data_IF_055116308367
#
_entry.id   IF_055116308367
#
_cell.length_a   1.000
_cell.length_b   1.000
_cell.length_c   1.000
_cell.angle_alpha   90.00
_cell.angle_beta   90.00
_cell.angle_gamma   90.00
#
_symmetry.space_group_name_H-M   'P 1'
#
loop_
_entity.id
_entity.type
_entity.pdbx_description
1 polymer ?
#
# COMPACT_ATOMS: atom_id res chain seq x y z
N UNK A 1 -9.90 -2.63 -2.10
CA UNK A 1 -10.08 -3.10 -3.72
C UNK A 1 -10.68 -4.46 -3.16
N UNK A 2 -11.08 -4.44 -5.10
CA UNK A 2 -12.51 -6.05 -4.61
C UNK A 2 -11.48 -7.40 -4.96
N UNK A 3 -10.27 -6.98 -5.66
CA UNK A 3 -9.53 -8.43 -5.80
C UNK A 3 -8.04 -8.32 -5.92
N UNK A 4 -7.17 -8.96 -5.95
CA UNK A 4 -5.48 -8.96 -5.84
C UNK A 4 -4.86 -9.24 -4.93
N UNK A 5 -3.44 -8.65 -4.89
CA UNK A 5 -2.60 -8.47 -3.40
C UNK A 5 -3.31 -7.67 -1.92
N UNK A 6 -3.72 -6.58 -2.80
CA UNK A 6 -4.22 -5.47 -1.83
C UNK A 6 -5.53 -5.31 -1.07
N UNK A 7 -6.75 -7.19 -1.54
CA UNK A 7 -7.89 -7.45 -1.28
C UNK A 7 -8.32 -6.99 0.32
N UNK A 8 -7.49 -7.14 0.87
CA UNK A 8 -7.72 -6.88 2.21
C UNK A 8 -7.81 -5.47 2.92
N UNK A 9 -7.07 -4.19 1.81
CA UNK A 9 -7.11 -3.24 2.43
C UNK A 9 -8.65 -2.25 1.86
N UNK A 10 -9.03 -1.23 3.14
CA UNK A 10 -10.18 -0.69 3.18
C UNK A 10 -10.20 0.72 3.65
N UNK A 11 -10.56 1.61 3.35
CA UNK A 11 -11.07 3.12 3.47
C UNK A 11 -12.04 3.48 3.68
N UNK A 12 -12.72 2.95 4.55
CA UNK A 12 -14.35 3.87 5.42
C UNK A 12 -15.23 3.88 4.49
N UNK A 13 -15.56 3.38 3.43
CA UNK A 13 -16.46 3.66 2.46
C UNK A 13 -16.01 4.19 1.05
N UNK A 14 -15.16 4.53 0.92
CA UNK A 14 -14.45 5.33 0.22
C UNK A 14 -13.75 4.22 -0.78
N UNK A 15 -13.40 3.83 -2.04
CA UNK A 15 -12.89 2.71 -3.02
C UNK A 15 -11.42 3.51 -3.03
N UNK A 16 -10.73 2.65 -3.54
CA UNK A 16 -9.56 3.03 -3.80
C UNK A 16 -9.16 1.84 -4.87
N UNK A 17 -8.33 2.60 -5.63
CA UNK A 17 -7.27 1.84 -6.15
C UNK A 17 -5.74 1.51 -6.17
N UNK A 18 -5.31 0.58 -6.11
CA UNK A 18 -3.57 0.20 -6.07
C UNK A 18 -3.21 -0.97 -6.17
N UNK A 19 -1.54 -0.62 -6.37
CA UNK A 19 -0.24 -1.53 -6.61
C UNK A 19 0.64 -1.69 -5.56
N UNK A 20 0.67 -2.99 -5.24
CA UNK A 20 1.94 -3.60 -4.24
C UNK A 20 3.02 -4.20 -4.85
N UNK A 21 4.09 -3.92 -4.52
CA UNK A 21 5.38 -4.78 -4.83
C UNK A 21 6.27 -5.27 -3.65
N UNK A 22 7.53 -6.08 -3.94
CA UNK A 22 8.32 -6.23 -2.99
C UNK A 22 9.77 -6.21 -3.83
N UNK A 23 10.62 -5.35 -3.62
CA UNK A 23 11.53 -5.72 -4.25
C UNK A 23 12.42 -6.07 -3.19
N UNK A 24 13.72 -7.06 -4.01
CA UNK A 24 14.80 -8.04 -2.72
C UNK A 24 15.93 -6.83 -3.56
N UNK A 25 16.56 -7.04 -1.83
CA UNK A 25 17.53 -5.90 -1.71
C UNK A 25 18.96 -6.46 -2.07
N UNK A 26 18.87 -7.49 -0.60
CA UNK A 26 19.65 -8.57 -0.42
C UNK A 26 19.40 -9.84 -0.05
N UNK A 27 19.69 -10.86 -1.07
CA UNK A 27 19.06 -12.46 -0.79
C UNK A 27 19.13 -12.95 0.07
N UNK A 28 20.75 -12.85 0.04
CA UNK A 28 21.50 -13.76 1.76
C UNK A 28 20.94 -13.35 3.05
N UNK A 29 20.80 -12.32 3.16
CA UNK A 29 20.12 -11.41 4.19
C UNK A 29 18.73 -11.41 4.68
N UNK A 30 17.96 -12.15 3.27
CA UNK A 30 16.86 -11.94 3.24
C UNK A 30 16.08 -10.57 3.66
N UNK A 31 16.60 -8.84 2.91
CA UNK A 31 16.03 -8.16 3.20
C UNK A 31 15.92 -7.51 1.91
N UNK A 32 14.36 -7.07 2.00
CA UNK A 32 13.27 -6.62 0.75
C UNK A 32 12.93 -5.32 1.28
N UNK A 33 12.55 -4.64 0.63
CA UNK A 33 11.48 -2.98 0.51
C UNK A 33 10.12 -3.22 -0.59
N UNK A 34 9.40 -3.67 1.08
CA UNK A 34 8.10 -3.42 0.80
C UNK A 34 7.68 -2.57 0.01
N UNK A 35 6.72 -2.12 -1.02
CA UNK A 35 6.06 -0.66 -1.38
C UNK A 35 4.55 -0.87 -1.69
N UNK A 36 3.96 -0.09 -1.44
CA UNK A 36 2.49 0.12 -1.87
C UNK A 36 1.96 1.66 -2.77
N UNK A 37 1.49 1.67 -3.37
CA UNK A 37 1.06 2.83 -4.45
C UNK A 37 -0.46 2.66 -4.50
N UNK A 38 -1.41 3.90 -4.16
CA UNK A 38 -2.73 3.70 -4.54
C UNK A 38 -3.18 5.34 -5.20
N UNK A 39 -4.50 5.30 -5.20
CA UNK A 39 -5.39 6.32 -5.54
C UNK A 39 -6.54 6.42 -4.97
N UNK A 40 -7.27 7.91 -4.66
CA UNK A 40 -8.58 7.49 -4.04
C UNK A 40 -9.53 8.86 -4.26
N UNK A 41 -10.68 9.44 -4.47
CA UNK A 41 -11.89 7.84 -4.58
C UNK A 41 -11.33 7.14 -6.11
N UNK A 42 -11.54 6.37 -6.34
CA UNK A 42 -11.56 5.28 -7.62
C UNK A 42 -12.12 6.20 -8.56
N UNK A 43 -12.86 6.69 -8.76
CA UNK A 43 -13.95 7.43 -9.96
C UNK A 43 -13.73 8.60 -10.29
N UNK A 44 -13.20 9.46 -9.55
CA UNK A 44 -12.92 11.01 -9.41
C UNK A 44 -11.51 10.94 -8.56
N UNK A 45 -10.54 10.50 -8.82
CA UNK A 45 -8.86 10.92 -8.12
C UNK A 45 -8.71 12.02 -7.41
N UNK A 46 -8.74 12.24 -6.18
CA UNK A 46 -8.11 13.49 -5.39
C UNK A 46 -7.08 13.24 -5.00
N UNK A 47 -6.39 12.03 -4.49
CA UNK A 47 -5.65 12.12 -3.73
C UNK A 47 -4.47 10.65 -4.18
N UNK A 48 -2.97 10.76 -3.98
CA UNK A 48 -2.33 9.70 -4.16
C UNK A 48 -1.53 9.50 -3.48
N UNK A 49 -1.25 8.42 -2.57
CA UNK A 49 -0.50 8.13 -1.85
C UNK A 49 0.74 6.71 -1.90
N UNK A 50 1.99 7.02 -1.82
CA UNK A 50 2.98 5.99 -2.13
C UNK A 50 3.68 5.73 -1.09
N UNK A 51 4.08 4.63 0.10
CA UNK A 51 4.44 3.96 0.72
C UNK A 51 5.73 3.19 0.19
N UNK A 52 6.66 3.41 0.61
CA UNK A 52 8.00 2.74 0.95
C UNK A 52 8.95 2.43 2.17
N UNK A 53 9.23 0.94 2.64
CA UNK A 53 10.11 0.54 3.70
C UNK A 53 11.25 0.37 3.40
N UNK A 54 12.41 1.21 3.72
CA UNK A 54 13.51 1.19 3.39
C UNK A 54 14.13 -0.14 3.38
N UNK A 55 13.61 -0.94 4.38
CA UNK A 55 14.67 -2.42 4.40
C UNK A 55 13.78 -2.86 5.59
N UNK A 56 12.92 -4.24 5.15
CA UNK A 56 12.68 -5.54 6.20
C UNK A 56 12.58 -6.55 6.02
N UNK A 57 12.72 -7.50 6.64
CA UNK A 57 13.11 -9.00 6.48
C UNK A 57 11.52 -9.49 6.97
N UNK A 58 11.63 -10.57 5.47
CA UNK A 58 10.19 -10.98 5.43
C UNK A 58 8.74 -10.79 5.22
N UNK A 59 9.05 -9.32 5.03
CA UNK A 59 7.98 -8.06 4.53
C UNK A 59 7.29 -8.37 3.23
N UNK A 60 5.69 -8.37 2.98
CA UNK A 60 5.44 -7.86 1.66
C UNK A 60 5.14 -6.59 1.41
N UNK A 61 5.35 -5.79 0.55
CA UNK A 61 4.29 -4.78 0.36
C UNK A 61 2.70 -4.54 0.07
N UNK A 62 1.89 -5.35 0.30
CA UNK A 62 0.50 -5.63 0.84
C UNK A 62 0.65 -5.97 2.39
N UNK A 63 1.45 -6.14 3.04
CA UNK A 63 0.62 -6.80 4.30
C UNK A 63 1.54 -5.89 5.34
N UNK A 64 2.38 -5.01 4.62
CA UNK A 64 3.12 -3.75 5.55
C UNK A 64 3.55 -2.21 4.77
N UNK A 65 3.77 -2.02 3.85
CA UNK A 65 3.40 -1.00 3.05
C UNK A 65 1.71 -0.64 2.72
N UNK A 66 0.99 -1.36 2.58
CA UNK A 66 -0.05 -1.27 2.17
C UNK A 66 -1.21 -0.47 3.62
N UNK A 67 -1.13 -1.26 4.96
CA UNK A 67 -1.76 -0.58 5.93
C UNK A 67 -1.56 0.75 6.20
N UNK A 68 -0.14 1.14 5.78
CA UNK A 68 0.62 2.47 6.25
C UNK A 68 -0.06 3.70 5.04
N UNK A 69 0.19 3.01 3.90
CA UNK A 69 -0.42 4.32 2.95
C UNK A 69 -2.22 4.16 2.95
N UNK A 70 -3.06 3.02 3.18
CA UNK A 70 -4.15 2.96 3.84
C UNK A 70 -4.51 4.29 4.81
N UNK A 71 -3.76 3.92 6.17
CA UNK A 71 -3.82 5.10 7.25
C UNK A 71 -3.48 6.49 6.63
N UNK A 72 -2.39 6.72 5.99
CA UNK A 72 -2.67 7.82 5.34
C UNK A 72 -3.83 8.50 4.46
N UNK A 73 -4.24 7.90 3.45
CA UNK A 73 -5.51 8.10 2.90
C UNK A 73 -6.58 8.34 3.95
N UNK A 74 -6.85 7.36 4.74
CA UNK A 74 -7.80 8.06 5.40
C UNK A 74 -7.73 9.25 6.30
N UNK A 75 -6.85 9.64 6.47
CA UNK A 75 -6.47 10.74 7.85
C UNK A 75 -6.19 12.37 6.01
N UNK A 76 -6.13 11.60 4.98
CA UNK A 76 -6.28 12.54 4.21
C UNK A 76 -7.82 12.99 3.58
N UNK A 77 -8.42 11.85 3.51
CA UNK A 77 -9.89 11.49 2.93
C UNK A 77 -10.89 12.32 4.06
N UNK A 78 -10.55 12.77 5.04
CA UNK A 78 -11.56 12.57 6.26
C UNK A 78 -12.25 11.63 6.93
N UNK A 79 -11.65 10.57 6.90
CA UNK A 79 -11.76 9.43 7.26
C UNK A 79 -11.49 8.39 8.48
#
# INVERSE_FOLDING_TARGET
VEEGTAAGLSLGGTTFAGKTGTAEIDIEADIAQPWFIAFAPVEDPQIAVAATIQSCTGCFGGDTAGPIATAVMQDLLGQ
#
